data_IF_838004284342
#
_entry.id   IF_838004284342
#
_cell.length_a   1.000
_cell.length_b   1.000
_cell.length_c   1.000
_cell.angle_alpha   90.00
_cell.angle_beta   90.00
_cell.angle_gamma   90.00
#
_symmetry.space_group_name_H-M   'P 1'
#
loop_
_entity.id
_entity.type
_entity.pdbx_description
1 polymer ?
#
# COMPACT_ATOMS: atom_id res chain seq x y z
N UNK A 1 15.16 -35.89 31.46
CA UNK A 1 14.22 -35.47 30.93
C UNK A 1 14.67 -33.86 31.40
N UNK A 2 14.80 -33.25 30.31
CA UNK A 2 14.33 -31.72 30.17
C UNK A 2 14.10 -31.07 28.64
N UNK A 3 12.72 -30.41 29.35
CA UNK A 3 12.16 -29.74 28.81
C UNK A 3 12.74 -28.85 27.92
N UNK A 4 12.97 -28.44 27.06
CA UNK A 4 13.62 -27.46 25.71
C UNK A 4 12.24 -26.67 25.18
N UNK A 5 12.20 -25.47 26.05
CA UNK A 5 10.49 -24.49 25.36
C UNK A 5 11.65 -23.70 24.33
N UNK A 6 11.06 -23.99 23.17
CA UNK A 6 11.37 -23.22 22.21
C UNK A 6 10.50 -22.29 22.30
N UNK A 7 11.52 -20.46 22.73
CA UNK A 7 10.96 -19.34 22.56
C UNK A 7 11.66 -18.88 21.42
N UNK A 8 11.45 -19.21 20.46
CA UNK A 8 11.60 -18.35 18.71
C UNK A 8 10.57 -17.31 19.63
N UNK A 9 10.81 -15.82 20.62
CA UNK A 9 10.29 -14.78 20.37
C UNK A 9 11.31 -14.02 19.10
N UNK A 10 10.72 -13.61 18.14
CA UNK A 10 10.79 -12.53 17.10
C UNK A 10 10.94 -11.36 17.80
N UNK A 11 11.79 -11.25 18.18
CA UNK A 11 12.24 -9.52 18.01
C UNK A 11 12.13 -8.31 17.11
N UNK A 12 10.86 -7.89 16.47
CA UNK A 12 10.77 -7.18 15.89
C UNK A 12 11.21 -5.70 16.92
N UNK A 13 12.85 -5.46 16.27
CA UNK A 13 13.09 -4.24 16.03
C UNK A 13 12.28 -3.12 16.15
N UNK A 14 11.66 -2.63 17.36
CA UNK A 14 10.96 -1.98 17.50
C UNK A 14 11.37 0.13 17.18
N UNK A 15 12.71 -0.30 16.90
CA UNK A 15 13.31 1.28 16.83
C UNK A 15 12.96 1.89 15.60
N UNK A 16 13.24 1.32 14.60
CA UNK A 16 13.54 1.99 13.21
C UNK A 16 12.10 2.73 12.64
N UNK A 17 10.90 2.41 13.40
CA UNK A 17 9.69 3.12 13.14
C UNK A 17 9.36 4.44 14.31
N UNK A 18 9.77 5.75 13.17
CA UNK A 18 9.10 6.90 13.60
C UNK A 18 7.72 7.20 14.25
N UNK A 19 7.12 6.08 15.06
CA UNK A 19 5.72 6.10 15.55
C UNK A 19 5.92 7.16 16.78
N UNK A 20 5.32 8.36 16.33
CA UNK A 20 4.92 9.68 17.59
C UNK A 20 3.68 9.42 18.30
N UNK A 21 3.26 8.29 17.96
CA UNK A 21 1.78 7.71 18.25
C UNK A 21 1.78 6.45 18.89
N UNK A 22 0.99 6.16 20.02
CA UNK A 22 0.81 4.87 20.70
C UNK A 22 -0.62 4.43 20.65
N UNK A 23 -1.22 3.58 20.63
CA UNK A 23 -2.32 2.63 20.49
C UNK A 23 -3.36 3.73 22.04
N UNK A 24 -2.82 3.83 22.82
CA UNK A 24 -2.97 4.52 23.81
C UNK A 24 -3.43 5.74 24.16
N UNK A 25 -2.84 6.97 22.98
CA UNK A 25 -3.09 7.93 22.45
C UNK A 25 -4.29 8.10 21.90
N UNK A 26 -4.81 6.91 21.39
CA UNK A 26 -6.47 7.27 20.72
C UNK A 26 -7.74 6.85 22.10
N UNK A 27 -8.89 7.77 22.10
CA UNK A 27 -9.86 7.06 22.63
C UNK A 27 -10.89 6.19 21.68
N UNK A 28 -10.53 4.53 22.03
CA UNK A 28 -11.11 3.41 21.97
C UNK A 28 -12.30 2.71 22.03
N UNK A 29 -13.29 2.64 21.77
CA UNK A 29 -14.42 1.66 21.90
C UNK A 29 -14.56 0.63 21.51
N UNK A 30 -14.80 -0.84 21.92
CA UNK A 30 -14.96 -1.85 21.45
C UNK A 30 -16.61 -2.05 21.56
N UNK A 31 -16.85 -2.43 20.42
CA UNK A 31 -18.55 -3.27 20.50
C UNK A 31 -18.24 -4.35 19.48
N UNK A 32 -18.47 -5.77 19.97
CA UNK A 32 -18.60 -6.66 19.73
C UNK A 32 -17.54 -7.05 19.05
N UNK A 33 -17.38 -7.22 17.28
CA UNK A 33 -16.69 -7.38 16.13
C UNK A 33 -16.36 -6.14 15.70
N UNK A 34 -16.37 -4.70 16.53
CA UNK A 34 -16.31 -3.71 15.89
C UNK A 34 -15.25 -2.88 16.90
N UNK A 35 -14.32 -2.20 16.07
CA UNK A 35 -13.64 -1.48 16.95
C UNK A 35 -13.61 0.37 16.42
N UNK A 36 -13.93 1.07 17.13
CA UNK A 36 -14.25 2.50 17.06
C UNK A 36 -13.34 3.33 17.82
N UNK A 37 -12.28 4.19 16.53
CA UNK A 37 -11.27 5.38 17.57
C UNK A 37 -12.17 6.12 17.02
N UNK A 38 -12.41 7.29 18.46
CA UNK A 38 -12.98 8.29 18.15
C UNK A 38 -11.84 9.48 17.59
N UNK A 39 -12.82 10.36 17.35
CA UNK A 39 -12.00 11.81 16.66
C UNK A 39 -10.67 11.90 15.96
N UNK A 40 -10.72 10.96 15.03
CA UNK A 40 -9.53 10.58 14.20
C UNK A 40 -9.68 11.56 12.81
N UNK A 41 -8.53 12.65 13.39
CA UNK A 41 -8.91 13.59 12.22
C UNK A 41 -8.07 13.60 10.54
N UNK A 42 -6.85 12.91 10.90
CA UNK A 42 -5.91 12.56 10.11
C UNK A 42 -6.44 11.19 8.68
N UNK A 43 -7.67 10.84 8.72
CA UNK A 43 -8.20 9.45 8.57
C UNK A 43 -9.48 9.57 7.09
N UNK A 44 -9.75 9.25 6.44
CA UNK A 44 -10.59 9.27 5.49
C UNK A 44 -10.70 7.96 4.26
N UNK A 45 -11.44 6.98 4.59
CA UNK A 45 -11.39 5.76 3.91
C UNK A 45 -11.56 6.03 2.51
N UNK A 46 -12.75 6.42 2.16
CA UNK A 46 -11.92 7.02 0.31
C UNK A 46 -10.33 7.53 0.19
N UNK A 47 -10.10 8.70 0.81
CA UNK A 47 -8.64 9.08 0.60
C UNK A 47 -7.78 7.63 0.51
N UNK A 48 -8.02 6.99 1.50
CA UNK A 48 -6.84 5.81 1.67
C UNK A 48 -7.03 4.87 0.62
N UNK A 49 -8.33 4.63 0.28
CA UNK A 49 -8.22 3.35 -0.50
C UNK A 49 -8.51 3.67 -2.31
N UNK A 50 -9.14 4.85 -2.47
CA UNK A 50 -8.72 5.52 -3.98
C UNK A 50 -8.18 6.36 -4.54
N UNK A 51 -6.73 6.30 -3.74
CA UNK A 51 -5.61 7.26 -4.34
C UNK A 51 -4.45 6.18 -4.55
N UNK A 52 -4.95 4.72 -5.19
CA UNK A 52 -3.91 4.29 -5.88
C UNK A 52 -2.72 3.56 -5.51
N UNK A 53 -3.27 3.60 -4.16
CA UNK A 53 -2.06 2.60 -3.38
C UNK A 53 -2.10 0.85 -2.91
N UNK A 54 -3.69 0.74 -3.39
CA UNK A 54 -3.86 -0.59 -2.66
C UNK A 54 -5.11 -1.31 -3.79
N UNK A 55 -5.39 -2.54 -4.10
CA UNK A 55 -6.37 -2.84 -4.91
C UNK A 55 -7.03 -3.75 -4.45
N UNK A 56 -6.87 -4.20 -3.25
CA UNK A 56 -8.30 -5.34 -2.60
C UNK A 56 -9.25 -4.68 -1.65
N UNK A 57 -9.25 -3.56 -1.84
CA UNK A 57 -10.50 -2.74 -1.14
C UNK A 57 -11.57 -2.14 -2.08
N UNK A 58 -12.80 -2.58 -1.70
CA UNK A 58 -13.72 -2.36 -2.26
C UNK A 58 -14.98 -1.29 -1.63
N UNK A 59 -15.57 -0.35 -1.87
CA UNK A 59 -16.46 0.47 -1.86
C UNK A 59 -17.58 -0.10 -1.87
N UNK A 60 -18.40 -0.59 -0.81
CA UNK A 60 -19.78 -1.24 -0.54
C UNK A 60 -20.84 0.04 -0.80
N UNK A 61 -22.52 -0.24 -1.07
CA UNK A 61 -23.25 0.48 -1.50
C UNK A 61 -23.28 1.56 -0.15
N UNK A 62 -23.06 1.45 0.82
CA UNK A 62 -23.82 1.93 2.33
C UNK A 62 -21.86 3.06 2.50
N UNK A 63 -21.42 2.87 1.32
CA UNK A 63 -20.19 4.14 1.50
C UNK A 63 -19.11 3.55 1.93
N UNK A 64 -18.53 2.11 2.86
CA UNK A 64 -17.82 1.59 3.53
C UNK A 64 -16.96 1.04 2.53
N UNK A 65 -15.76 0.77 3.21
CA UNK A 65 -14.47 -0.25 2.36
C UNK A 65 -14.43 -1.39 3.31
N UNK A 66 -14.68 -2.94 2.20
CA UNK A 66 -14.19 -3.62 2.32
C UNK A 66 -12.98 -4.10 2.01
N UNK A 67 -11.95 -5.06 2.80
CA UNK A 67 -10.62 -5.14 2.22
C UNK A 67 -10.13 -6.03 2.75
N UNK A 68 -9.32 -7.03 2.04
CA UNK A 68 -8.33 -8.12 2.88
C UNK A 68 -7.52 -7.73 2.62
N UNK A 69 -6.42 -7.59 3.85
CA UNK A 69 -5.23 -7.62 3.61
C UNK A 69 -4.87 -8.45 5.09
N UNK A 70 -3.50 -8.92 5.05
CA UNK A 70 -2.44 -9.75 6.09
C UNK A 70 -3.58 -10.82 6.46
N UNK A 71 -3.97 -11.53 5.24
CA UNK A 71 -5.00 -12.67 5.76
C UNK A 71 -6.07 -12.47 6.19
N UNK A 72 -6.74 -11.29 6.64
CA UNK A 72 -8.02 -11.00 7.20
C UNK A 72 -8.67 -9.99 6.51
N UNK A 73 -10.41 -10.43 6.55
CA UNK A 73 -11.29 -9.58 6.27
C UNK A 73 -11.69 -8.11 7.18
N UNK A 74 -11.95 -7.32 6.62
CA UNK A 74 -11.88 -6.09 7.02
C UNK A 74 -12.90 -5.16 6.75
N UNK A 75 -13.95 -4.43 7.23
CA UNK A 75 -14.40 -3.37 6.54
C UNK A 75 -14.22 -2.03 7.51
N UNK A 76 -14.18 -0.88 6.61
CA UNK A 76 -13.62 0.57 7.10
C UNK A 76 -14.66 1.66 6.81
N UNK A 77 -15.07 2.34 7.80
CA UNK A 77 -16.39 3.52 7.46
C UNK A 77 -15.99 4.66 8.51
N UNK A 78 -15.90 5.89 8.33
CA UNK A 78 -15.91 6.75 9.37
C UNK A 78 -17.50 7.08 9.37
N UNK A 79 -17.53 7.53 11.04
CA UNK A 79 -19.05 8.20 11.33
C UNK A 79 -18.86 9.62 11.86
N UNK A 80 -18.67 10.62 11.07
CA UNK A 80 -18.35 11.85 11.20
C UNK A 80 -16.61 11.85 11.33
N UNK A 81 -16.43 12.12 12.66
CA UNK A 81 -14.47 12.04 12.66
C UNK A 81 -14.05 10.97 13.09
N UNK A 82 -15.14 9.58 13.34
CA UNK A 82 -14.75 8.58 14.35
C UNK A 82 -14.76 7.00 12.62
N UNK A 83 -14.06 6.60 13.21
CA UNK A 83 -13.53 5.50 12.55
C UNK A 83 -14.00 4.37 13.02
N UNK A 84 -14.82 3.51 12.14
CA UNK A 84 -15.27 2.28 12.42
C UNK A 84 -14.61 0.89 11.81
N UNK A 85 -13.78 -0.02 12.25
CA UNK A 85 -13.02 -0.95 11.86
C UNK A 85 -14.37 -2.05 12.20
N UNK A 86 -14.91 -2.67 11.25
CA UNK A 86 -15.95 -3.73 11.55
C UNK A 86 -15.26 -5.75 11.28
N UNK A 87 -15.72 -6.22 11.81
CA UNK A 87 -14.71 -7.66 11.65
C UNK A 87 -14.02 -7.57 11.95
N UNK A 88 -13.61 -7.16 12.85
CA UNK A 88 -12.35 -7.35 13.88
C UNK A 88 -12.23 -7.29 15.20
N UNK A 89 -11.06 -8.20 15.98
CA UNK A 89 -11.32 -7.77 17.47
C UNK A 89 -10.07 -7.31 17.92
N UNK A 90 -9.74 -7.22 19.21
CA UNK A 90 -8.94 -6.01 19.86
C UNK A 90 -7.38 -6.20 19.50
N UNK A 91 -7.36 -7.52 19.70
CA UNK A 91 -5.97 -8.49 19.13
C UNK A 91 -5.42 -8.11 17.81
N UNK A 92 -6.35 -8.37 16.72
CA UNK A 92 -6.33 -8.45 15.26
C UNK A 92 -5.71 -6.62 15.14
N UNK A 93 -6.43 -6.10 16.16
CA UNK A 93 -5.99 -4.51 15.97
C UNK A 93 -5.15 -4.21 16.33
N UNK A 94 -4.64 -4.35 17.68
CA UNK A 94 -2.92 -4.08 17.86
C UNK A 94 -2.42 -4.52 17.25
N UNK A 95 -1.84 -5.46 16.52
CA UNK A 95 -1.08 -6.47 16.00
C UNK A 95 -1.29 -6.29 14.47
N UNK A 96 -2.17 -6.28 13.98
CA UNK A 96 -2.36 -6.08 12.61
C UNK A 96 -2.91 -4.84 11.87
N UNK A 97 -3.99 -3.63 12.17
CA UNK A 97 -4.99 -3.08 11.80
C UNK A 97 -4.02 -1.62 12.42
N UNK A 98 -2.96 -1.57 13.49
CA UNK A 98 -2.99 -0.19 14.39
C UNK A 98 -1.63 -0.22 13.39
N UNK A 99 -0.37 -1.05 12.80
CA UNK A 99 0.63 -0.58 12.06
C UNK A 99 0.31 -1.03 10.36
N UNK A 100 -1.03 -1.59 9.97
CA UNK A 100 -1.32 -1.74 8.50
C UNK A 100 -1.85 -0.21 8.43
N UNK A 101 -2.66 0.47 9.01
CA UNK A 101 -3.39 1.55 9.13
C UNK A 101 -2.30 3.02 9.05
N UNK A 102 -0.72 2.51 9.47
CA UNK A 102 0.04 3.65 9.60
C UNK A 102 -0.82 4.35 11.20
N UNK A 103 -1.20 3.88 12.02
CA UNK A 103 -1.78 4.64 12.83
C UNK A 103 -0.81 5.13 14.18
N UNK A 104 0.27 5.10 14.12
CA UNK A 104 1.52 5.16 14.83
C UNK A 104 2.38 6.09 14.10
N UNK A 105 2.00 7.12 13.06
CA UNK A 105 2.46 8.10 12.52
C UNK A 105 1.43 9.17 13.13
N UNK A 106 2.09 10.33 13.05
CA UNK A 106 1.32 12.02 13.27
C UNK A 106 1.29 12.80 11.89
N UNK A 107 0.43 12.42 11.51
CA UNK A 107 -0.10 13.05 10.58
C UNK A 107 -0.63 14.15 10.86
N UNK A 108 -1.32 14.55 11.43
CA UNK A 108 -0.95 16.38 11.52
C UNK A 108 0.37 16.84 11.46
N UNK A 109 1.30 16.10 12.10
CA UNK A 109 2.80 16.71 12.11
C UNK A 109 3.02 16.52 10.50
N UNK A 110 3.41 16.11 9.87
CA UNK A 110 3.46 15.03 8.55
C UNK A 110 3.16 16.37 7.47
N UNK A 111 1.71 16.35 7.52
CA UNK A 111 0.64 17.37 7.09
C UNK A 111 1.17 19.19 6.97
N UNK A 112 1.49 19.29 8.08
CA UNK A 112 1.64 20.52 8.71
C UNK A 112 3.39 20.85 7.93
N UNK A 113 4.25 20.05 7.93
CA UNK A 113 5.74 20.18 7.39
C UNK A 113 5.64 20.25 6.00
N UNK A 114 4.49 19.22 5.06
CA UNK A 114 4.34 19.53 4.07
C UNK A 114 3.77 20.37 2.97
N UNK A 115 2.97 21.02 3.92
CA UNK A 115 2.18 22.51 3.65
C UNK A 115 2.65 23.29 3.46
N UNK A 116 3.96 23.67 4.63
CA UNK A 116 4.34 24.70 4.89
C UNK A 116 5.94 24.33 3.70
N UNK A 117 6.09 23.58 2.36
CA UNK A 117 6.71 23.38 1.26
C UNK A 117 6.51 24.39 0.75
N UNK A 118 5.53 24.42 -0.35
CA UNK A 118 5.03 25.65 -1.09
C UNK A 118 3.34 25.77 -1.16
N UNK A 119 2.70 26.52 -2.06
CA UNK A 119 1.04 26.48 -2.16
C UNK A 119 1.23 25.43 -2.52
N UNK A 120 1.41 24.39 -3.75
CA UNK A 120 0.61 23.62 -4.70
C UNK A 120 0.87 22.17 -4.27
N UNK A 121 1.83 22.08 -2.86
CA UNK A 121 1.75 20.67 -2.11
C UNK A 121 0.50 21.00 -0.75
N UNK A 122 0.24 22.59 -0.53
CA UNK A 122 -0.32 22.85 0.30
C UNK A 122 -1.93 22.73 -0.13
N UNK A 123 -2.13 22.95 -0.96
CA UNK A 123 -3.56 22.51 -1.57
C UNK A 123 -3.76 20.91 -1.84
N UNK A 124 -2.60 20.38 -2.42
CA UNK A 124 -2.79 18.93 -2.32
C UNK A 124 -3.11 18.59 -1.05
N UNK A 125 -2.68 18.66 0.18
CA UNK A 125 -2.67 18.27 1.29
C UNK A 125 -4.06 18.69 1.68
N UNK A 126 -4.40 19.66 1.60
CA UNK A 126 -5.70 19.96 2.10
C UNK A 126 -7.05 18.96 1.25
N UNK A 127 -6.49 19.10 0.01
CA UNK A 127 -7.19 18.35 -1.08
C UNK A 127 -7.56 16.51 -0.22
N UNK A 128 -6.35 15.80 -0.15
CA UNK A 128 -6.15 14.46 0.16
C UNK A 128 -5.79 14.48 1.86
N UNK A 129 -6.82 15.31 2.61
CA UNK A 129 -6.14 15.31 3.81
C UNK A 129 -6.40 14.20 4.91
N UNK A 130 -6.94 12.95 4.19
CA UNK A 130 -7.47 12.05 4.91
C UNK A 130 -6.37 11.17 4.68
N UNK A 131 -5.45 11.13 3.61
CA UNK A 131 -4.43 9.98 2.71
C UNK A 131 -3.54 9.73 3.97
N UNK A 132 -3.86 8.08 3.95
CA UNK A 132 -2.62 7.63 4.82
C UNK A 132 -1.91 6.73 3.93
N UNK A 133 -0.66 6.89 4.13
CA UNK A 133 0.08 5.32 3.35
C UNK A 133 -0.22 4.22 4.23
N UNK A 134 -0.28 3.12 3.16
CA UNK A 134 -0.98 1.70 4.22
C UNK A 134 0.42 0.92 3.95
N UNK A 135 0.66 0.20 5.16
CA UNK A 135 1.51 -1.09 5.61
C UNK A 135 1.61 -1.97 5.00
N UNK A 136 1.62 -2.56 3.66
CA UNK A 136 1.17 -3.68 2.65
C UNK A 136 2.14 -4.67 2.82
N UNK A 137 1.98 -5.97 2.30
CA UNK A 137 2.45 -7.13 2.33
C UNK A 137 3.02 -6.66 0.73
N UNK A 138 4.46 -6.92 1.35
CA UNK A 138 5.95 -7.22 0.23
C UNK A 138 5.38 -7.65 -1.06
N UNK A 139 5.23 -8.66 -0.88
CA UNK A 139 5.38 -9.77 -1.67
C UNK A 139 3.60 -9.48 -2.78
N UNK A 140 2.74 -9.46 -1.87
CA UNK A 140 1.46 -8.92 -2.85
C UNK A 140 1.70 -7.97 -3.42
N UNK A 141 2.52 -6.47 -2.99
CA UNK A 141 2.69 -5.48 -3.76
C UNK A 141 3.74 -5.59 -4.70
N UNK A 142 4.61 -6.31 -4.60
CA UNK A 142 5.37 -6.88 -5.98
C UNK A 142 4.57 -7.40 -7.03
N UNK A 143 3.70 -8.42 -6.82
CA UNK A 143 2.62 -8.83 -7.66
C UNK A 143 1.98 -7.86 -8.61
N UNK A 144 0.81 -7.54 -7.16
CA UNK A 144 0.12 -6.22 -7.57
C UNK A 144 0.28 -5.11 -8.44
N UNK A 145 1.72 -4.61 -8.21
CA UNK A 145 2.45 -3.10 -9.04
C UNK A 145 2.95 -4.14 -10.51
N UNK A 146 3.47 -5.44 -10.54
CA UNK A 146 3.77 -6.33 -11.79
C UNK A 146 2.10 -6.07 -12.98
N UNK A 147 1.33 -6.15 -12.17
CA UNK A 147 -0.63 -6.75 -12.43
C UNK A 147 -0.39 -4.95 -13.21
N UNK A 148 -0.13 -4.33 -11.87
CA UNK A 148 -0.99 -2.39 -12.56
C UNK A 148 -0.03 -1.92 -13.85
N UNK A 149 1.36 -2.67 -14.41
CA UNK A 149 1.77 -1.96 -15.25
C UNK A 149 1.18 -1.94 -16.75
N UNK A 150 0.87 -0.66 -16.68
CA UNK A 150 0.06 -0.31 -18.04
C UNK A 150 -0.96 -0.91 -18.14
N UNK A 151 -2.05 -0.39 -16.91
CA UNK A 151 -3.35 -1.44 -17.26
C UNK A 151 -4.19 -0.52 -15.99
N UNK A 152 -5.34 -0.83 -15.78
CA UNK A 152 -6.45 -0.22 -15.64
C UNK A 152 -7.08 -0.54 -14.43
N UNK A 153 -7.50 0.42 -13.39
CA UNK A 153 -7.61 0.21 -12.20
C UNK A 153 -8.99 -1.11 -11.50
N UNK A 154 -9.93 -1.20 -12.46
CA UNK A 154 -10.82 -2.79 -12.68
C UNK A 154 -10.40 -4.00 -13.25
N UNK A 155 -9.10 -4.09 -14.03
CA UNK A 155 -8.62 -4.97 -14.41
C UNK A 155 -7.44 -5.50 -13.63
N UNK A 156 -6.95 -4.55 -12.98
CA UNK A 156 -6.21 -5.02 -11.89
C UNK A 156 -6.54 -6.17 -10.81
N UNK A 157 -7.72 -4.98 -10.11
CA UNK A 157 -8.51 -5.79 -9.21
C UNK A 157 -9.43 -6.97 -9.56
N UNK A 158 -9.73 -7.18 -10.64
CA UNK A 158 -9.88 -8.51 -11.42
C UNK A 158 -9.37 -9.91 -11.47
N UNK A 159 -8.25 -9.56 -11.99
CA UNK A 159 -6.66 -10.04 -11.95
C UNK A 159 -6.20 -10.72 -10.83
N UNK A 160 -6.10 -9.66 -9.58
CA UNK A 160 -5.75 -10.11 -7.97
C UNK A 160 -6.56 -10.74 -7.04
N UNK A 161 -8.29 -10.62 -7.97
CA UNK A 161 -9.23 -11.55 -7.22
C UNK A 161 -9.29 -13.10 -7.60
N UNK A 162 -9.02 -13.11 -9.04
CA UNK A 162 -8.89 -14.18 -9.56
C UNK A 162 -7.70 -14.96 -9.11
N UNK A 163 -6.76 -14.47 -8.84
CA UNK A 163 -5.61 -15.21 -8.55
C UNK A 163 -5.73 -15.42 -7.09
N UNK A 164 -6.90 -14.31 -6.24
CA UNK A 164 -6.88 -15.30 -4.76
C UNK A 164 -7.48 -15.99 -4.45
N UNK A 165 -8.75 -15.99 -5.18
CA UNK A 165 -9.89 -17.35 -5.38
C UNK A 165 -9.25 -18.48 -5.87
N UNK A 166 -8.55 -18.48 -6.81
CA UNK A 166 -7.67 -19.20 -7.66
C UNK A 166 -6.86 -20.34 -6.48
N UNK A 167 -5.94 -19.42 -6.21
CA UNK A 167 -4.64 -20.32 -5.44
C UNK A 167 -4.19 -19.79 -3.70
N UNK A 168 -5.49 -18.55 -3.43
CA UNK A 168 -5.16 -18.57 -1.71
C UNK A 168 -6.23 -18.93 -1.17
N UNK A 169 -5.94 -19.28 0.09
CA UNK A 169 -6.87 -19.73 0.62
C UNK A 169 -7.78 -18.90 1.64
N UNK A 170 -8.81 -19.97 1.49
CA UNK A 170 -10.20 -18.94 1.91
C UNK A 170 -10.10 -18.71 3.98
N UNK A 171 -10.30 -17.72 3.58
CA UNK A 171 -10.10 -16.78 5.09
C UNK A 171 -11.08 -16.24 5.88
N UNK A 172 -12.64 -16.99 4.70
CA UNK A 172 -13.73 -16.18 5.35
C UNK A 172 -14.91 -16.04 4.89
N UNK A 173 -16.15 -15.93 5.69
CA UNK A 173 -17.09 -15.20 4.94
C UNK A 173 -17.66 -13.36 5.60
N UNK A 174 -17.79 -12.80 5.32
CA UNK A 174 -18.38 -11.67 5.26
C UNK A 174 -19.48 -10.97 4.40
N UNK A 175 -20.16 -10.69 5.57
CA UNK A 175 -21.43 -9.78 4.16
C UNK A 175 -22.47 -10.44 3.36
N UNK A 176 -21.99 -12.12 2.95
CA UNK A 176 -22.37 -13.04 2.05
C UNK A 176 -21.47 -13.27 1.27
N UNK A 177 -20.24 -12.72 1.20
CA UNK A 177 -19.31 -12.82 -0.01
C UNK A 177 -18.28 -13.80 1.28
N UNK A 178 -17.35 -14.50 -0.09
CA UNK A 178 -16.41 -15.26 0.44
C UNK A 178 -15.06 -14.80 0.04
N UNK A 179 -14.25 -14.70 0.76
CA UNK A 179 -13.02 -13.95 0.86
C UNK A 179 -11.24 -14.59 0.92
N UNK A 180 -10.73 -14.31 0.32
CA UNK A 180 -9.69 -15.72 -0.08
C UNK A 180 -8.54 -14.63 0.32
N UNK A 181 -7.64 -15.19 0.92
CA UNK A 181 -6.21 -14.61 1.45
C UNK A 181 -5.31 -14.31 -0.13
N UNK A 182 -4.22 -13.27 0.08
CA UNK A 182 -3.45 -13.63 -1.68
C UNK A 182 -2.68 -14.90 -1.44
N UNK A 183 -2.20 -15.15 -2.09
CA UNK A 183 -1.55 -16.39 -2.19
C UNK A 183 -0.05 -16.59 -1.86
N UNK A 184 0.54 -17.34 -1.14
CA UNK A 184 1.60 -17.19 -0.65
C UNK A 184 2.64 -17.90 -2.15
N UNK A 185 4.14 -17.51 -2.17
CA UNK A 185 4.72 -17.44 -3.20
C UNK A 185 4.73 -19.29 -3.88
N UNK A 186 5.06 -19.78 -2.63
CA UNK A 186 4.65 -21.32 -2.80
C UNK A 186 3.42 -21.55 -3.37
N UNK A 187 2.32 -21.22 -2.76
CA UNK A 187 0.79 -21.30 -3.40
C UNK A 187 0.69 -20.85 -4.87
N UNK A 188 1.09 -19.89 -4.95
CA UNK A 188 1.04 -19.02 -6.75
C UNK A 188 2.02 -20.26 -7.08
N UNK A 189 2.99 -20.26 -6.63
CA UNK A 189 4.22 -21.30 -7.97
C UNK A 189 3.62 -22.43 -8.39
N UNK A 190 2.44 -22.85 -8.15
CA UNK A 190 1.59 -23.79 -8.80
C UNK A 190 0.95 -23.56 -9.93
N UNK A 191 0.84 -22.09 -10.30
CA UNK A 191 0.05 -22.10 -11.01
C UNK A 191 0.86 -21.87 -12.85
N UNK A 192 0.81 -22.47 -13.55
CA UNK A 192 1.31 -22.42 -15.27
C UNK A 192 0.73 -20.96 -15.75
N UNK A 193 1.50 -20.60 -16.80
CA UNK A 193 1.71 -19.60 -17.44
C UNK A 193 0.17 -19.25 -18.19
N UNK A 194 0.18 -20.09 -18.49
CA UNK A 194 -1.85 -20.02 -18.78
C UNK A 194 -2.89 -20.24 -18.02
N UNK A 195 -2.71 -20.97 -16.75
CA UNK A 195 -3.19 -20.67 -15.60
C UNK A 195 -3.64 -18.83 -15.17
N UNK A 196 -2.25 -18.10 -14.95
CA UNK A 196 -2.22 -17.08 -14.57
C UNK A 196 -2.77 -16.04 -15.70
N UNK A 197 -2.74 -16.61 -17.00
CA UNK A 197 -3.21 -15.54 -18.20
C UNK A 197 -4.65 -15.56 -17.64
N UNK A 198 -5.41 -16.86 -17.42
CA UNK A 198 -6.75 -17.20 -17.48
C UNK A 198 -7.51 -16.07 -16.53
N UNK A 199 -6.46 -16.42 -15.22
CA UNK A 199 -6.60 -15.40 -13.87
C UNK A 199 -6.83 -13.76 -14.37
N UNK A 200 -6.70 -13.52 -16.12
CA UNK A 200 -6.78 -12.07 -16.62
C UNK A 200 -5.42 -10.96 -16.66
N UNK A 201 -4.79 -12.04 -16.27
CA UNK A 201 -3.26 -10.99 -16.25
C UNK A 201 -2.74 -10.53 -17.47
N UNK A 202 -3.38 -10.90 -18.72
CA UNK A 202 -2.85 -10.53 -19.80
C UNK A 202 -1.65 -11.29 -20.00
N UNK A 203 -0.37 -10.07 -21.10
CA UNK A 203 0.91 -10.37 -20.86
C UNK A 203 1.63 -10.09 -19.85
N UNK A 204 1.54 -10.07 -18.21
CA UNK A 204 1.90 -10.15 -17.51
C UNK A 204 2.40 -11.73 -16.87
N UNK A 205 1.44 -12.68 -17.51
CA UNK A 205 1.19 -13.97 -16.99
C UNK A 205 3.04 -14.67 -16.59
N UNK A 206 3.35 -14.02 -17.57
CA UNK A 206 4.96 -14.63 -17.86
C UNK A 206 5.89 -13.76 -16.94
N UNK A 207 5.47 -12.36 -16.74
CA UNK A 207 6.50 -11.59 -15.57
C UNK A 207 6.25 -11.87 -14.16
N UNK A 208 4.63 -12.87 -13.56
CA UNK A 208 4.40 -13.14 -12.46
C UNK A 208 4.93 -14.68 -12.26
N UNK A 209 4.96 -15.30 -13.47
CA UNK A 209 5.21 -16.79 -13.44
C UNK A 209 7.29 -16.29 -13.03
N UNK A 210 7.79 -15.88 -13.52
CA UNK A 210 8.63 -15.43 -13.65
C UNK A 210 9.39 -15.12 -12.35
N UNK A 211 8.74 -13.54 -11.75
CA UNK A 211 9.35 -13.93 -10.73
C UNK A 211 8.62 -14.32 -8.88
N UNK A 212 7.43 -15.27 -8.99
CA UNK A 212 7.21 -16.40 -8.44
C UNK A 212 8.30 -17.14 -8.30
N UNK A 213 8.56 -17.78 -9.36
CA UNK A 213 10.09 -18.59 -9.49
C UNK A 213 11.28 -18.20 -9.07
N UNK A 214 11.62 -17.28 -9.22
CA UNK A 214 12.65 -16.05 -8.20
C UNK A 214 12.90 -16.30 -7.06
N UNK A 215 11.47 -15.92 -6.41
CA UNK A 215 11.41 -16.38 -5.01
C UNK A 215 11.52 -17.41 -4.50
N UNK A 216 10.71 -17.92 -5.19
CA UNK A 216 10.75 -19.77 -4.36
C UNK A 216 12.24 -20.16 -4.51
N UNK A 217 12.65 -20.01 -5.40
CA UNK A 217 14.03 -20.40 -5.91
C UNK A 217 15.55 -19.78 -5.20
N UNK A 218 14.85 -18.81 -3.99
CA UNK A 218 15.68 -18.50 -3.02
C UNK A 218 15.75 -16.73 -3.02
N UNK A 219 15.40 -15.93 -4.00
CA UNK A 219 15.28 -14.90 -3.88
C UNK A 219 14.42 -14.06 -2.44
N UNK A 220 15.32 -13.78 -1.30
CA UNK A 220 14.89 -13.28 -0.04
C UNK A 220 14.56 -12.13 -0.22
N UNK A 221 13.27 -11.37 -0.71
CA UNK A 221 12.44 -10.51 -0.69
C UNK A 221 12.07 -9.31 0.40
N UNK A 222 12.30 -10.06 1.79
CA UNK A 222 12.27 -10.01 3.23
C UNK A 222 13.21 -8.97 3.24
N UNK A 223 14.44 -8.89 2.75
CA UNK A 223 15.65 -8.50 3.10
C UNK A 223 16.14 -6.96 2.62
N UNK A 224 14.72 -6.81 1.53
CA UNK A 224 14.66 -5.54 0.99
C UNK A 224 14.29 -4.57 1.73
N UNK A 225 13.51 -5.18 3.32
CA UNK A 225 13.37 -3.93 4.05
C UNK A 225 14.83 -3.16 4.79
N UNK A 226 15.64 -4.20 4.68
CA UNK A 226 16.53 -3.41 5.58
C UNK A 226 17.30 -2.95 4.47
N UNK A 227 17.73 -2.54 3.13
CA UNK A 227 18.12 -2.12 2.45
C UNK A 227 17.54 -0.36 2.52
N UNK A 228 18.65 0.47 1.84
CA UNK A 228 18.44 1.85 1.60
C UNK A 228 17.77 1.82 0.12
N UNK A 229 16.91 3.02 0.48
CA UNK A 229 15.78 3.28 -1.10
C UNK A 229 16.56 2.82 -2.67
N UNK A 230 17.39 3.45 -2.36
CA UNK A 230 17.87 3.45 -4.14
C UNK A 230 18.40 1.50 -4.07
N UNK A 231 19.29 0.69 -3.18
CA UNK A 231 19.40 -0.25 -3.77
C UNK A 231 17.96 -1.30 -3.46
N UNK A 232 17.14 -0.79 -2.30
CA UNK A 232 15.83 -1.57 -2.70
C UNK A 232 15.31 -1.30 -4.07
N UNK A 233 15.43 -0.45 -4.19
CA UNK A 233 14.78 -0.01 -6.36
C UNK A 233 15.52 -0.68 -6.90
N UNK A 234 16.92 -0.64 -7.29
CA UNK A 234 18.05 -1.97 -7.81
C UNK A 234 17.45 -2.77 -7.97
N UNK A 235 17.17 -3.78 -6.74
CA UNK A 235 17.04 -5.08 -6.52
C UNK A 235 15.75 -5.80 -6.96
N UNK A 236 14.63 -4.84 -6.94
CA UNK A 236 13.41 -4.67 -7.30
C UNK A 236 13.20 -4.58 -8.98
N UNK A 237 13.77 -3.89 -9.36
CA UNK A 237 13.84 -3.57 -10.90
C UNK A 237 14.48 -4.91 -11.83
N UNK A 238 15.14 -6.05 -10.91
CA UNK A 238 15.68 -7.25 -11.37
C UNK A 238 14.72 -8.04 -12.06
N UNK A 239 13.20 -7.93 -11.27
CA UNK A 239 12.19 -8.70 -11.68
C UNK A 239 11.90 -8.47 -13.02
N UNK A 240 11.22 -9.28 -13.82
CA UNK A 240 10.92 -9.14 -14.79
C UNK A 240 9.80 -8.41 -14.81
N UNK A 241 9.53 -7.52 -16.14
CA UNK A 241 8.46 -6.36 -16.03
C UNK A 241 8.05 -5.18 -14.77
N UNK A 242 9.40 -5.41 -13.53
CA UNK A 242 9.36 -4.20 -12.86
C UNK A 242 10.34 -2.98 -13.31
N UNK A 243 9.78 -2.39 -14.18
CA UNK A 243 10.39 -0.84 -14.39
C UNK A 243 10.87 -0.08 -13.64
N UNK A 244 11.60 1.40 -13.66
CA UNK A 244 11.72 2.37 -12.03
C UNK A 244 10.50 2.82 -11.48
N UNK A 245 9.10 3.22 -12.19
CA UNK A 245 8.25 3.75 -11.93
C UNK A 245 7.50 2.48 -10.64
N UNK A 246 6.99 1.29 -11.38
CA UNK A 246 7.14 0.28 -10.72
C UNK A 246 7.62 -0.58 -9.10
N UNK A 247 9.18 -0.37 -9.19
CA UNK A 247 10.17 -0.34 -8.42
C UNK A 247 9.86 0.89 -6.98
N UNK A 248 9.57 1.97 -7.38
CA UNK A 248 9.06 2.75 -6.71
C UNK A 248 7.75 2.52 -6.37
N UNK A 249 7.12 1.93 -6.89
CA UNK A 249 5.75 2.00 -5.65
C UNK A 249 5.80 0.60 -5.32
N UNK A 250 6.57 -0.04 -5.41
CA UNK A 250 6.79 -1.37 -4.23
C UNK A 250 7.57 -1.03 -3.29
N UNK A 251 8.33 -0.21 -3.52
CA UNK A 251 9.33 0.06 -2.46
C UNK A 251 8.33 0.78 -1.43
N UNK A 252 7.76 1.98 -1.93
CA UNK A 252 6.88 3.16 -1.39
C UNK A 252 5.83 2.32 -0.43
N UNK A 253 5.60 1.02 -1.28
CA UNK A 253 4.06 0.81 -0.42
C UNK A 253 4.20 -0.59 0.49
N UNK A 254 5.14 -1.54 -0.12
CA UNK A 254 5.78 -2.72 0.30
C UNK A 254 6.66 -2.52 1.19
N UNK A 255 7.57 -1.79 0.86
CA UNK A 255 8.98 -1.25 2.13
C UNK A 255 9.20 -0.07 2.53
N UNK A 256 8.30 0.41 2.58
CA UNK A 256 8.12 1.48 3.64
C UNK A 256 9.59 2.56 3.31
N UNK A 257 9.78 2.62 2.16
CA UNK A 257 11.04 3.48 1.40
C UNK A 257 10.09 5.28 1.34
N UNK A 258 10.00 5.72 2.16
CA UNK A 258 9.18 7.06 2.12
C UNK A 258 9.61 8.16 1.57
N UNK A 259 10.71 8.08 1.28
CA UNK A 259 12.04 8.70 -0.06
C UNK A 259 11.62 8.23 -1.68
N UNK A 260 10.95 7.50 -1.91
CA UNK A 260 10.56 6.87 -3.05
C UNK A 260 9.95 7.68 -4.03
N UNK A 261 10.04 8.35 -5.15
CA UNK A 261 8.78 9.26 -5.46
C UNK A 261 8.78 8.26 -6.95
N UNK A 262 7.51 7.29 -6.83
CA UNK A 262 7.17 7.42 -8.64
C UNK A 262 6.37 8.01 -9.34
N UNK A 263 7.19 7.77 -10.61
CA UNK A 263 7.05 8.95 -11.69
C UNK A 263 6.50 8.08 -12.25
N UNK A 264 4.58 8.66 -12.58
CA UNK A 264 3.70 7.80 -13.71
C UNK A 264 3.53 9.15 -14.48
N UNK A 265 2.61 9.26 -14.99
CA UNK A 265 2.17 9.95 -16.20
C UNK A 265 1.22 11.23 -15.08
N UNK A 266 0.53 11.33 -14.25
CA UNK A 266 -0.39 12.69 -12.89
C UNK A 266 1.20 13.16 -12.69
N UNK A 267 1.88 12.61 -12.08
CA UNK A 267 3.18 12.72 -11.11
C UNK A 267 4.04 13.69 -12.22
N UNK A 268 4.37 13.42 -13.15
CA UNK A 268 5.29 13.82 -14.56
C UNK A 268 4.26 15.41 -14.69
N UNK A 269 3.08 15.08 -15.11
CA UNK A 269 2.24 16.49 -15.29
C UNK A 269 2.46 17.58 -14.11
N UNK A 270 2.43 17.02 -12.83
CA UNK A 270 2.70 17.77 -11.63
C UNK A 270 3.85 18.33 -11.60
N UNK A 271 4.81 17.63 -11.94
CA UNK A 271 6.05 18.30 -11.56
C UNK A 271 6.68 19.11 -12.66
N UNK A 272 6.03 18.82 -14.14
CA UNK A 272 6.08 19.66 -15.34
C UNK A 272 5.13 21.22 -15.05
N UNK A 273 3.80 21.42 -14.67
CA UNK A 273 3.00 21.97 -14.47
C UNK A 273 3.94 23.32 -13.38
N UNK A 274 3.57 22.67 -12.00
CA UNK A 274 4.52 23.15 -10.81
C UNK A 274 5.51 23.47 -10.12
N UNK A 275 6.69 22.63 -10.63
CA UNK A 275 8.56 22.21 -10.56
C UNK A 275 9.16 22.48 -11.83
N UNK A 276 8.42 23.23 -12.80
CA UNK A 276 9.63 23.40 -13.86
C UNK A 276 10.36 22.30 -14.39
N UNK A 277 9.58 20.99 -14.72
CA UNK A 277 10.60 19.77 -15.25
C UNK A 277 10.01 19.62 -16.27
N UNK A 278 10.01 20.52 -17.49
CA UNK A 278 9.45 20.46 -18.34
C UNK A 278 10.38 19.66 -19.72
N UNK A 279 11.41 19.84 -19.53
CA UNK A 279 12.47 19.21 -20.06
C UNK A 279 12.99 17.87 -19.94
N UNK A 280 12.50 17.60 -18.43
CA UNK A 280 13.52 16.53 -17.25
C UNK A 280 13.12 14.78 -18.32
N UNK A 281 14.00 14.20 -18.20
CA UNK A 281 13.49 12.95 -18.41
C UNK A 281 12.96 12.00 -17.20
N UNK A 282 12.40 11.08 -16.81
CA UNK A 282 11.61 10.48 -15.87
C UNK A 282 12.88 10.32 -15.12
N UNK A 283 14.26 9.83 -15.29
CA UNK A 283 15.06 9.73 -14.34
C UNK A 283 15.45 10.50 -13.71
N UNK A 284 15.21 11.66 -14.39
CA UNK A 284 16.01 13.11 -13.89
C UNK A 284 15.07 13.41 -12.54
N UNK A 285 13.44 13.62 -13.33
CA UNK A 285 12.59 13.82 -12.61
C UNK A 285 12.29 13.12 -11.62
N UNK A 286 12.79 12.02 -11.16
CA UNK A 286 12.21 10.96 -10.30
C UNK A 286 13.92 11.40 -9.21
N UNK A 287 14.70 11.70 -9.58
CA UNK A 287 16.37 12.25 -8.53
C UNK A 287 15.44 13.51 -8.20
N UNK A 288 15.01 14.19 -9.05
CA UNK A 288 14.73 15.95 -8.64
C UNK A 288 13.51 15.60 -7.50
N UNK A 289 12.47 15.34 -7.51
CA UNK A 289 11.34 14.82 -6.43
C UNK A 289 11.92 14.37 -5.31
N UNK A 290 12.95 13.38 -5.27
CA UNK A 290 13.08 12.26 -4.52
C UNK A 290 14.44 13.89 -3.10
N UNK A 291 14.89 14.71 -4.28
CA UNK A 291 15.96 15.43 -3.77
C UNK A 291 15.21 16.73 -3.27
N UNK A 292 13.81 17.36 -4.35
CA UNK A 292 12.95 18.05 -3.15
C UNK A 292 11.98 18.39 -2.30
N UNK A 293 11.89 16.89 -1.67
CA UNK A 293 11.08 16.26 -0.99
C UNK A 293 12.01 15.54 0.16
N UNK A 294 12.89 14.89 -0.18
CA UNK A 294 13.51 14.53 1.22
C UNK A 294 12.89 13.16 1.64
N UNK A 295 12.82 13.27 2.61
CA UNK A 295 12.42 12.01 3.32
C UNK A 295 10.84 12.15 3.22
N UNK A 296 9.98 12.34 2.86
CA UNK A 296 9.19 12.67 2.82
C UNK A 296 8.49 12.81 1.35
N UNK A 297 9.46 12.67 0.26
CA UNK A 297 9.19 12.62 -0.92
C UNK A 297 7.77 11.69 -1.65
N UNK A 298 7.73 10.47 -0.66
CA UNK A 298 6.30 9.58 -1.33
C UNK A 298 5.47 10.37 -0.56
N UNK A 299 5.11 10.73 0.16
CA UNK A 299 3.62 11.48 0.99
C UNK A 299 4.07 12.55 -0.36
N UNK A 300 4.62 13.35 -0.30
CA UNK A 300 4.25 14.52 -1.20
C UNK A 300 3.87 13.97 -2.42
N UNK A 301 4.70 13.06 -2.82
CA UNK A 301 4.31 12.19 -4.44
C UNK A 301 2.79 12.10 -4.06
N UNK A 302 2.12 11.23 -3.29
CA UNK A 302 0.81 10.66 -3.33
C UNK A 302 0.15 11.70 -2.84
N UNK A 303 0.13 12.42 -2.28
CA UNK A 303 -0.64 13.92 -2.39
C UNK A 303 -1.17 14.73 -3.69
N UNK A 304 0.49 14.76 -4.21
CA UNK A 304 0.80 15.44 -5.38
C UNK A 304 -0.38 14.67 -6.67
N UNK A 305 -0.54 13.33 -7.18
CA UNK A 305 -0.37 12.30 -7.29
C UNK A 305 -2.45 12.11 -7.16
N UNK A 306 -2.96 12.15 -6.20
CA UNK A 306 -4.40 12.34 -5.75
C UNK A 306 -4.95 13.36 -6.39
N UNK A 307 -4.55 14.70 -6.15
CA UNK A 307 -4.71 15.50 -6.36
C UNK A 307 -5.02 16.06 -7.83
N UNK A 308 -3.81 15.57 -8.68
CA UNK A 308 -3.34 16.34 -10.30
C UNK A 308 -4.79 14.99 -10.43
N UNK A 309 -4.72 13.82 -10.27
CA UNK A 309 -5.71 13.01 -10.94
C UNK A 309 -7.17 13.25 -10.56
N UNK A 310 -7.92 13.64 -9.84
CA UNK A 310 -9.07 14.29 -9.20
C UNK A 310 -9.06 15.23 -9.32
N UNK A 311 -8.54 16.20 -9.85
CA UNK A 311 -8.44 17.89 -10.86
C UNK A 311 -8.82 17.36 -12.94
N UNK A 312 -8.12 16.68 -12.90
CA UNK A 312 -8.33 16.03 -14.71
C UNK A 312 -9.07 15.12 -14.79
N UNK A 313 -9.90 14.02 -13.53
CA UNK A 313 -10.90 13.14 -13.98
C UNK A 313 -12.28 14.62 -13.69
N UNK A 314 -12.40 15.31 -13.08
CA UNK A 314 -13.76 16.60 -12.82
C UNK A 314 -13.53 17.19 -14.08
N UNK A 315 -12.79 17.66 -15.45
CA UNK A 315 -12.66 17.75 -16.84
C UNK A 315 -13.27 16.79 -17.36
#
# INVERSE_FOLDING_TARGET
MSKLKDKSEVKMNADLRGNDLRLDDYKLIIEGNKIILKDVKDFLPQHIFDCGQCFRWIREEDGSYTGVAKGRVINVSNDGDDIVFENTNIEDFKNIWFDYFDLGRDYSKLKYELSGFDENLNKAVDFGWGIRILQQDCWEMLISFIISSNNRIPMIQRAIANISERYGREIGEFRGKKYYAFPTPEELSKASIDDLRDCKTGFRDKYIFSTTNDVVNGVNINEFYDFESDICHKELMKFKGVGAKVADCIALFGYRKYNSFPVDVWVKRVMQKFYGADEMSLPKMRSYGMNLFGENAGFAQQYLFYYMRELDLGK
#
